data_IF_762708432862
#
_entry.id   IF_762708432862
#
_cell.length_a   1.000
_cell.length_b   1.000
_cell.length_c   1.000
_cell.angle_alpha   90.00
_cell.angle_beta   90.00
_cell.angle_gamma   90.00
#
_symmetry.space_group_name_H-M   'P 1'
#
loop_
_entity.id
_entity.type
_entity.pdbx_description
1 polymer ?
#
# COMPACT_ATOMS: atom_id res chain seq x y z
N UNK A 1 37.71 -40.15 22.24
CA UNK A 1 37.58 -39.40 21.73
C UNK A 1 37.07 -38.19 21.05
N UNK A 2 37.41 -36.90 21.06
CA UNK A 2 36.93 -35.71 21.26
C UNK A 2 36.76 -34.94 20.19
N UNK A 3 35.67 -34.48 19.47
CA UNK A 3 35.34 -34.71 18.38
C UNK A 3 34.78 -32.97 18.31
N UNK A 4 35.97 -32.15 17.69
CA UNK A 4 35.84 -31.02 17.52
C UNK A 4 35.03 -30.50 16.68
N UNK A 5 33.97 -30.02 16.69
CA UNK A 5 32.89 -29.46 16.01
C UNK A 5 33.51 -27.99 15.44
N UNK A 6 34.11 -27.91 14.17
CA UNK A 6 34.43 -26.42 13.76
C UNK A 6 33.32 -26.26 13.13
N UNK A 7 32.91 -25.12 13.75
CA UNK A 7 31.77 -24.29 13.65
C UNK A 7 32.40 -23.52 12.85
N UNK A 8 31.94 -23.33 11.25
CA UNK A 8 32.66 -22.34 10.39
C UNK A 8 31.76 -21.53 10.91
N UNK A 9 32.83 -20.27 10.94
CA UNK A 9 32.30 -19.25 10.86
C UNK A 9 31.77 -18.27 9.95
N UNK A 10 30.18 -17.84 9.45
CA UNK A 10 30.18 -16.96 8.28
C UNK A 10 30.83 -15.67 8.11
N UNK A 11 31.78 -15.60 7.39
CA UNK A 11 32.55 -14.49 7.18
C UNK A 11 31.51 -13.94 6.15
N UNK A 12 30.87 -12.67 7.10
CA UNK A 12 30.10 -12.04 6.49
C UNK A 12 31.20 -10.56 6.31
N UNK A 13 31.70 -10.41 4.94
CA UNK A 13 32.21 -9.37 4.60
C UNK A 13 31.51 -8.24 4.63
N UNK A 14 31.81 -7.24 5.36
CA UNK A 14 31.36 -5.79 4.87
C UNK A 14 31.61 -5.22 4.52
N UNK A 15 30.47 -4.42 3.37
CA UNK A 15 30.55 -3.60 2.51
C UNK A 15 30.33 -2.15 3.37
N UNK A 16 31.44 -1.42 3.51
CA UNK A 16 31.56 0.13 4.11
C UNK A 16 30.34 1.46 3.89
N UNK A 17 29.63 0.92 4.61
CA UNK A 17 28.48 2.20 4.69
C UNK A 17 27.79 2.81 5.80
N UNK A 18 28.24 3.51 6.42
CA UNK A 18 27.83 4.44 7.95
C UNK A 18 26.63 4.27 8.00
N UNK A 19 25.64 3.34 8.62
CA UNK A 19 24.54 3.45 9.41
C UNK A 19 24.92 3.00 10.50
N UNK A 20 24.31 3.76 11.89
CA UNK A 20 24.01 3.74 12.96
C UNK A 20 23.20 2.01 13.26
N UNK A 21 22.92 1.67 12.50
CA UNK A 21 22.53 0.20 12.34
C UNK A 21 23.46 -1.32 11.62
N UNK A 22 23.40 -2.48 12.48
CA UNK A 22 24.22 -3.08 11.63
C UNK A 22 22.95 -4.37 11.20
N UNK A 23 22.95 -4.92 10.24
CA UNK A 23 22.17 -6.35 10.21
C UNK A 23 22.34 -7.19 10.68
N UNK A 24 21.45 -7.82 11.57
CA UNK A 24 21.51 -8.82 12.17
C UNK A 24 21.34 -10.22 11.37
N UNK A 25 21.99 -10.95 11.37
CA UNK A 25 21.91 -12.42 10.86
C UNK A 25 21.94 -13.68 11.93
N UNK A 26 21.04 -14.45 11.89
CA UNK A 26 20.74 -15.48 13.22
C UNK A 26 20.43 -16.55 12.43
N UNK A 27 21.54 -17.33 12.66
CA UNK A 27 21.16 -19.15 12.78
C UNK A 27 20.44 -19.66 13.30
N UNK A 28 19.02 -20.24 12.73
CA UNK A 28 17.99 -20.80 14.59
C UNK A 28 18.29 -22.71 13.22
N UNK A 29 19.26 -23.07 14.00
CA UNK A 29 19.05 -24.67 13.28
C UNK A 29 19.28 -24.17 11.67
N UNK A 30 18.76 -25.03 10.62
CA UNK A 30 18.62 -24.76 9.34
C UNK A 30 18.25 -23.33 8.50
N UNK A 31 17.71 -23.00 9.59
CA UNK A 31 17.03 -20.95 8.69
C UNK A 31 18.06 -20.13 9.31
N UNK A 32 18.05 -18.70 8.04
CA UNK A 32 18.64 -17.89 8.24
C UNK A 32 17.75 -16.76 8.61
N UNK A 33 17.57 -16.06 9.53
CA UNK A 33 16.93 -14.75 10.21
C UNK A 33 17.79 -13.47 10.03
N UNK A 34 16.76 -12.33 8.79
CA UNK A 34 17.41 -11.42 8.66
C UNK A 34 16.94 -10.25 9.78
N UNK A 35 17.40 -9.40 10.48
CA UNK A 35 16.80 -8.75 11.26
C UNK A 35 17.62 -7.14 10.68
N UNK A 36 16.69 -6.07 10.96
CA UNK A 36 16.80 -4.61 10.66
C UNK A 36 17.35 -4.55 9.57
N UNK A 37 16.69 -4.99 8.64
CA UNK A 37 17.01 -4.65 7.01
C UNK A 37 16.62 -2.93 6.65
N UNK A 38 18.09 -2.47 5.70
CA UNK A 38 17.42 -1.63 5.43
C UNK A 38 17.13 -1.40 3.94
N UNK A 39 16.88 -0.63 2.77
CA UNK A 39 16.63 -0.77 1.44
C UNK A 39 18.30 -0.91 1.06
N UNK A 40 18.91 -0.27 1.21
CA UNK A 40 20.81 -0.72 0.57
C UNK A 40 20.82 -2.33 1.11
N UNK A 41 19.80 -2.93 1.91
CA UNK A 41 20.55 -4.21 1.97
C UNK A 41 20.05 -5.49 1.01
N UNK A 42 19.21 -4.78 -0.29
CA UNK A 42 18.57 -5.58 -1.40
C UNK A 42 19.87 -6.39 -1.82
N UNK A 43 19.56 -7.46 -2.23
CA UNK A 43 20.62 -8.00 -3.28
C UNK A 43 20.35 -9.45 -2.98
N UNK A 44 21.23 -10.12 -3.98
CA UNK A 44 20.85 -11.66 -3.93
C UNK A 44 22.29 -12.36 -2.83
N UNK A 45 21.43 -12.96 -2.22
CA UNK A 45 21.68 -14.02 -0.82
C UNK A 45 21.94 -15.42 -1.40
N UNK A 46 23.22 -15.49 -0.85
CA UNK A 46 23.31 -17.09 -1.47
C UNK A 46 23.82 -17.55 0.15
N UNK A 47 23.40 -18.78 0.47
CA UNK A 47 22.90 -19.94 1.58
C UNK A 47 24.39 -21.32 0.83
N UNK A 48 24.85 -21.40 1.38
CA UNK A 48 26.44 -22.64 1.00
C UNK A 48 26.42 -23.58 2.16
N UNK A 49 25.78 -24.46 1.73
CA UNK A 49 26.43 -25.49 3.00
C UNK A 49 27.32 -26.95 2.26
N UNK A 50 28.11 -26.69 3.35
CA UNK A 50 29.47 -27.36 2.72
C UNK A 50 29.27 -28.84 3.40
N UNK A 51 29.52 -29.76 2.73
CA UNK A 51 29.52 -31.42 2.98
C UNK A 51 30.65 -31.87 3.06
N UNK A 52 30.32 -32.53 3.99
CA UNK A 52 32.02 -33.76 4.22
C UNK A 52 32.47 -33.88 2.48
N UNK A 53 31.99 -34.55 1.51
CA UNK A 53 32.35 -34.75 0.69
C UNK A 53 33.04 -33.84 -0.07
N UNK A 54 33.43 -33.13 0.35
CA UNK A 54 33.90 -31.45 -0.26
C UNK A 54 33.15 -30.63 -1.15
N UNK A 55 31.64 -31.62 -1.36
CA UNK A 55 30.46 -30.67 -2.13
C UNK A 55 29.65 -29.57 -1.52
N UNK A 56 29.74 -28.42 -2.58
CA UNK A 56 28.51 -27.37 -1.83
C UNK A 56 27.73 -27.24 -2.85
N UNK A 57 26.51 -26.82 -1.62
CA UNK A 57 25.35 -26.84 -2.44
C UNK A 57 25.38 -25.13 -2.05
N UNK A 58 24.16 -24.49 -3.24
CA UNK A 58 23.96 -23.05 -2.99
C UNK A 58 22.50 -23.09 -3.81
N UNK A 59 22.55 -22.17 -2.49
CA UNK A 59 20.54 -21.61 -2.91
C UNK A 59 20.82 -20.38 -2.63
N UNK A 60 20.30 -19.68 -4.06
CA UNK A 60 20.41 -18.15 -4.26
C UNK A 60 19.19 -17.80 -4.25
N UNK A 61 18.53 -16.56 -3.18
CA UNK A 61 18.01 -15.90 -3.03
C UNK A 61 17.98 -14.33 -3.57
N UNK A 62 16.85 -13.78 -4.33
CA UNK A 62 16.60 -12.08 -4.07
C UNK A 62 16.10 -11.97 -3.48
N UNK A 63 16.47 -10.87 -2.34
CA UNK A 63 15.49 -10.12 -1.66
C UNK A 63 15.55 -8.65 -1.79
N UNK A 64 14.16 -8.42 -2.20
CA UNK A 64 14.22 -6.89 -2.19
C UNK A 64 13.49 -6.18 -0.86
N UNK A 65 14.06 -5.30 -0.33
CA UNK A 65 13.65 -4.82 1.08
C UNK A 65 13.14 -3.39 0.65
N UNK A 66 12.07 -2.81 0.97
CA UNK A 66 11.38 -1.49 1.13
C UNK A 66 10.58 -1.30 2.01
N UNK A 67 10.90 -0.06 2.23
CA UNK A 67 10.58 1.20 3.75
C UNK A 67 8.63 0.57 3.27
N UNK A 68 8.07 1.06 4.56
CA UNK A 68 6.85 1.00 5.02
C UNK A 68 6.18 2.34 3.68
N UNK A 69 5.04 2.21 3.18
CA UNK A 69 4.03 3.21 2.48
C UNK A 69 3.91 4.16 3.67
N UNK A 70 4.34 6.19 3.74
CA UNK A 70 4.18 6.94 4.09
C UNK A 70 2.38 6.98 4.12
N UNK A 71 1.58 7.24 5.31
CA UNK A 71 0.04 7.78 5.29
C UNK A 71 -0.35 8.79 4.40
N UNK A 72 -1.50 8.56 4.09
CA UNK A 72 -2.50 9.29 2.43
C UNK A 72 -2.86 10.43 3.30
N UNK A 73 -3.30 11.35 2.38
CA UNK A 73 -4.20 12.13 2.57
C UNK A 73 -5.04 12.69 1.42
N UNK A 74 -6.24 12.54 1.68
CA UNK A 74 -7.54 12.75 0.87
C UNK A 74 -8.23 13.75 1.22
N UNK A 75 -7.91 15.10 0.18
CA UNK A 75 -8.60 15.81 -0.33
C UNK A 75 -9.67 15.51 -1.35
N UNK A 76 -10.71 16.39 -1.17
CA UNK A 76 -12.17 16.34 -1.96
C UNK A 76 -12.78 17.73 -2.16
N UNK A 77 -12.75 18.70 -3.20
CA UNK A 77 -13.19 19.11 -4.17
C UNK A 77 -14.48 19.04 -4.88
N UNK A 78 -15.61 19.89 -4.39
CA UNK A 78 -16.77 20.29 -4.37
C UNK A 78 -16.53 20.95 -6.04
N UNK A 79 -16.73 20.26 -7.33
CA UNK A 79 -16.59 21.33 -8.66
C UNK A 79 -18.24 21.42 -8.98
N UNK A 80 -19.20 20.50 -8.29
CA UNK A 80 -20.90 21.41 -8.67
C UNK A 80 -20.68 23.06 -8.21
N UNK A 81 -21.21 23.63 -9.22
CA UNK A 81 -21.85 25.11 -9.75
C UNK A 81 -23.23 25.22 -8.81
N UNK A 82 -23.96 24.03 -8.54
CA UNK A 82 -25.08 24.29 -7.65
C UNK A 82 -25.51 23.56 -6.58
N UNK A 83 -25.92 23.68 -5.64
CA UNK A 83 -26.80 22.53 -4.91
C UNK A 83 -27.93 21.93 -5.04
N UNK A 84 -28.03 22.12 -6.21
CA UNK A 84 -29.42 21.74 -7.17
C UNK A 84 -29.33 20.88 -8.35
N UNK A 85 -27.83 20.27 -8.60
CA UNK A 85 -27.53 19.88 -10.04
C UNK A 85 -27.77 18.42 -9.68
N UNK A 86 -28.62 17.97 -10.68
CA UNK A 86 -29.08 16.88 -10.77
C UNK A 86 -27.76 15.39 -10.83
N UNK A 87 -26.12 16.34 -11.24
CA UNK A 87 -24.97 15.73 -11.02
C UNK A 87 -24.44 16.47 -10.15
N UNK A 88 -23.62 15.50 -8.85
CA UNK A 88 -22.81 15.69 -8.13
C UNK A 88 -21.33 15.13 -8.81
N UNK A 89 -20.62 16.43 -9.31
CA UNK A 89 -19.30 16.26 -9.50
C UNK A 89 -18.35 16.59 -8.38
N UNK A 90 -17.16 16.04 -8.26
CA UNK A 90 -16.35 16.49 -7.24
C UNK A 90 -14.50 16.20 -7.23
N UNK A 91 -13.76 17.13 -7.58
CA UNK A 91 -11.96 15.90 -7.74
C UNK A 91 -11.96 15.76 -6.18
N UNK A 92 -10.93 14.42 -6.47
CA UNK A 92 -10.42 13.95 -5.20
C UNK A 92 -8.59 14.04 -5.72
N UNK A 93 -8.33 14.43 -5.12
CA UNK A 93 -6.93 14.17 -4.81
C UNK A 93 -6.69 13.33 -3.90
N UNK A 94 -5.51 12.46 -3.86
CA UNK A 94 -4.77 11.23 -3.11
C UNK A 94 -3.55 11.53 -2.85
N UNK A 95 -2.55 11.42 -2.04
CA UNK A 95 -1.58 12.28 -2.22
C UNK A 95 -0.75 11.33 -0.76
N UNK A 96 0.33 11.10 -0.53
CA UNK A 96 1.16 10.46 0.62
C UNK A 96 2.14 11.29 0.77
N UNK A 97 1.44 11.67 2.11
CA UNK A 97 2.57 12.78 3.15
C UNK A 97 3.85 12.73 2.78
N UNK A 98 4.96 11.51 2.65
CA UNK A 98 6.15 12.02 2.42
C UNK A 98 6.43 11.86 1.25
N UNK A 99 5.73 10.94 -0.02
CA UNK A 99 6.44 10.95 -1.20
C UNK A 99 5.89 11.90 -2.33
N UNK A 100 6.47 12.41 -2.91
CA UNK A 100 6.06 12.90 -4.79
C UNK A 100 5.30 12.51 -5.21
N UNK A 101 3.79 11.24 -4.64
CA UNK A 101 3.19 10.58 -5.27
C UNK A 101 1.90 10.87 -4.92
N UNK A 102 1.09 11.86 -6.14
CA UNK A 102 -0.01 12.07 -5.96
C UNK A 102 -0.91 11.59 -7.04
N UNK A 103 -2.01 12.11 -7.19
CA UNK A 103 -3.07 10.99 -8.44
C UNK A 103 -4.24 11.83 -8.17
N UNK A 104 -4.53 12.24 -9.05
CA UNK A 104 -6.03 13.34 -8.91
C UNK A 104 -7.01 12.78 -9.72
N UNK A 105 -8.55 12.39 -9.63
CA UNK A 105 -9.74 11.95 -9.77
C UNK A 105 -10.60 12.92 -9.97
N UNK A 106 -11.54 12.81 -11.02
CA UNK A 106 -12.62 13.40 -11.03
C UNK A 106 -13.50 12.27 -10.91
N UNK A 107 -14.69 12.64 -10.35
CA UNK A 107 -15.66 11.47 -10.12
C UNK A 107 -16.95 12.33 -10.07
N UNK A 108 -18.07 11.44 -10.20
CA UNK A 108 -18.72 11.47 -10.66
C UNK A 108 -20.13 10.33 -10.43
N UNK A 109 -21.13 11.24 -10.00
CA UNK A 109 -22.34 9.78 -9.05
C UNK A 109 -21.72 8.17 -9.67
N UNK A 110 -20.70 7.54 -8.57
CA UNK A 110 -20.52 6.27 -8.84
C UNK A 110 -19.31 5.78 -9.71
N UNK A 111 -18.71 6.98 -10.03
CA UNK A 111 -17.55 6.74 -11.11
C UNK A 111 -16.47 8.15 -10.97
N UNK A 112 -15.24 7.22 -10.47
CA UNK A 112 -14.08 7.89 -10.72
C UNK A 112 -12.83 7.47 -12.00
N UNK A 113 -12.72 9.16 -12.54
CA UNK A 113 -11.95 8.71 -13.91
C UNK A 113 -10.41 9.17 -13.07
N UNK A 114 -9.08 8.79 -13.48
CA UNK A 114 -8.04 9.61 -13.44
C UNK A 114 -7.92 10.36 -13.91
N UNK A 115 -7.33 11.54 -13.59
CA UNK A 115 -6.85 12.91 -14.76
C UNK A 115 -5.40 12.28 -15.05
N UNK A 116 -4.85 12.52 -16.32
CA UNK A 116 -3.64 12.40 -16.82
C UNK A 116 -3.59 10.80 -17.37
N UNK A 117 -4.48 9.93 -16.92
CA UNK A 117 -4.19 8.75 -18.00
C UNK A 117 -3.17 7.84 -17.90
N UNK A 118 -2.08 7.86 -16.59
CA UNK A 118 -0.89 7.07 -17.12
C UNK A 118 -0.91 6.73 -15.19
N UNK A 119 -0.62 5.35 -14.96
CA UNK A 119 -0.44 5.31 -13.58
C UNK A 119 0.86 6.41 -13.07
N UNK A 120 0.26 6.76 -12.05
CA UNK A 120 1.31 8.10 -11.34
C UNK A 120 2.84 7.20 -11.59
N UNK A 121 3.61 7.98 -12.42
CA UNK A 121 5.00 8.15 -12.28
C UNK A 121 4.73 8.46 -11.12
N UNK A 122 5.91 7.27 -10.63
CA UNK A 122 6.56 7.15 -9.21
C UNK A 122 6.61 6.11 -8.71
N UNK A 123 7.88 5.81 -8.73
CA UNK A 123 8.64 4.81 -8.11
C UNK A 123 8.17 3.81 -8.07
N UNK A 124 8.94 2.42 -8.86
CA UNK A 124 8.29 1.20 -9.28
C UNK A 124 8.11 0.28 -8.04
N UNK A 125 7.01 -0.24 -8.30
CA UNK A 125 5.69 -1.29 -6.85
C UNK A 125 5.28 -0.44 -5.75
N UNK A 126 5.35 0.78 -6.31
CA UNK A 126 4.05 1.72 -5.35
C UNK A 126 2.50 1.65 -6.42
N UNK A 127 1.46 1.89 -5.84
CA UNK A 127 0.14 1.82 -6.07
C UNK A 127 -0.46 2.50 -4.85
N UNK A 128 -0.89 3.22 -6.14
CA UNK A 128 -2.41 4.60 -5.38
C UNK A 128 -3.12 4.11 -5.82
N UNK A 129 -4.31 4.33 -5.22
CA UNK A 129 -5.59 4.21 -6.32
C UNK A 129 -6.19 4.50 -5.07
N UNK A 130 -7.53 5.00 -5.92
CA UNK A 130 -8.77 5.51 -5.34
C UNK A 130 -10.31 4.71 -5.59
N UNK A 131 -10.61 4.43 -4.94
CA UNK A 131 -11.68 3.71 -4.94
C UNK A 131 -13.22 4.39 -4.36
N UNK A 132 -13.99 4.52 -5.23
CA UNK A 132 -15.18 4.94 -4.62
C UNK A 132 -16.52 3.62 -4.57
N UNK A 133 -17.07 4.28 -3.45
CA UNK A 133 -18.77 3.78 -3.49
C UNK A 133 -19.21 4.53 -2.92
N UNK A 134 -21.08 4.16 -3.02
CA UNK A 134 -21.74 5.33 -2.70
C UNK A 134 -22.35 5.97 -1.84
N UNK A 135 -21.41 6.07 -0.53
CA UNK A 135 -20.79 6.61 0.62
C UNK A 135 -19.83 7.20 0.82
N UNK A 136 -18.76 6.67 0.37
CA UNK A 136 -17.34 6.76 0.80
C UNK A 136 -16.22 6.98 -0.54
N UNK A 137 -15.31 7.60 -0.50
CA UNK A 137 -14.05 7.60 -1.22
C UNK A 137 -13.27 7.43 -0.20
N UNK A 138 -12.64 6.17 -0.71
CA UNK A 138 -11.10 5.96 -0.06
C UNK A 138 -10.04 5.20 -1.07
N UNK A 139 -8.95 6.38 -0.38
CA UNK A 139 -7.40 6.42 -0.86
C UNK A 139 -6.82 5.49 -0.48
N UNK A 140 -5.85 4.66 -1.10
CA UNK A 140 -5.32 3.46 -0.68
C UNK A 140 -4.02 4.00 -1.37
N UNK A 141 -2.56 3.91 -0.41
CA UNK A 141 -1.16 3.78 -0.92
C UNK A 141 -0.58 2.48 -0.23
N UNK A 142 -0.18 1.62 -1.44
CA UNK A 142 0.75 0.31 -0.86
C UNK A 142 1.65 0.16 -1.64
N UNK A 143 2.25 -1.36 -1.18
CA UNK A 143 3.46 -1.72 -1.88
C UNK A 143 3.64 -3.01 -1.38
N UNK A 144 4.51 -3.81 -1.65
CA UNK A 144 4.76 -5.51 -1.23
C UNK A 144 4.72 -5.36 0.23
N UNK A 145 5.16 -4.45 1.25
CA UNK A 145 5.38 -4.65 2.74
C UNK A 145 4.36 -3.88 3.33
N UNK A 146 3.93 -3.22 3.01
CA UNK A 146 2.69 -2.11 3.71
C UNK A 146 1.44 -1.72 2.64
N UNK A 147 0.66 -1.47 3.44
CA UNK A 147 -0.62 -0.20 2.61
C UNK A 147 -0.86 0.71 4.20
N UNK A 148 -1.63 1.75 3.64
CA UNK A 148 -2.31 2.69 4.31
C UNK A 148 -3.32 3.49 3.20
N UNK A 149 -4.53 3.77 4.42
CA UNK A 149 -5.85 4.12 3.83
C UNK A 149 -6.08 5.92 4.43
N UNK A 150 -6.87 6.74 3.43
CA UNK A 150 -7.41 7.28 4.10
C UNK A 150 -9.06 7.45 3.31
N UNK A 151 -10.12 7.64 3.91
CA UNK A 151 -11.52 7.94 3.72
C UNK A 151 -12.41 9.11 4.21
N UNK A 152 -13.08 9.79 3.09
CA UNK A 152 -13.81 10.62 3.05
C UNK A 152 -15.34 10.17 2.56
N UNK A 153 -16.65 10.83 3.47
CA UNK A 153 -17.57 10.67 3.43
C UNK A 153 -18.34 11.15 2.12
N UNK A 154 -19.26 11.22 1.05
CA UNK A 154 -19.80 11.66 0.01
C UNK A 154 -20.71 12.64 0.76
N UNK A 155 -20.99 12.30 1.58
CA UNK A 155 -22.35 13.12 2.21
C UNK A 155 -22.08 14.64 2.89
N UNK A 156 -20.41 14.35 2.97
CA UNK A 156 -19.64 15.76 3.50
C UNK A 156 -19.13 16.75 2.05
N UNK A 157 -19.42 16.34 0.76
CA UNK A 157 -18.70 16.83 -0.38
C UNK A 157 -20.34 16.99 -1.36
N UNK A 158 -21.17 16.30 -1.37
CA UNK A 158 -22.68 16.24 -2.24
C UNK A 158 -23.93 15.82 -0.95
N UNK A 159 -24.73 16.95 -1.38
CA UNK A 159 -25.79 16.86 -0.55
C UNK A 159 -26.48 15.83 -1.33
N UNK A 160 -26.96 14.81 -0.56
CA UNK A 160 -27.51 13.55 -0.55
C UNK A 160 -28.83 14.44 -0.53
N UNK A 161 -30.00 14.82 -1.19
CA UNK A 161 -31.43 14.91 -0.43
C UNK A 161 -31.77 13.68 0.47
N UNK A 162 -31.36 13.89 1.44
CA UNK A 162 -31.71 12.64 2.38
C UNK A 162 -33.40 12.56 2.11
N UNK A 163 -33.64 11.30 1.01
CA UNK A 163 -35.36 11.14 0.84
C UNK A 163 -35.91 11.26 1.78
N UNK A 164 -37.07 11.97 2.39
CA UNK A 164 -37.81 11.82 3.31
C UNK A 164 -38.22 10.52 3.21
N UNK A 165 -38.30 9.56 3.55
CA UNK A 165 -38.96 8.12 4.44
C UNK A 165 -40.27 8.80 4.61
N UNK A 166 -41.57 8.43 4.17
CA UNK A 166 -42.89 8.51 4.28
C UNK A 166 -43.54 9.57 3.82
N UNK A 167 -44.31 9.10 2.21
CA UNK A 167 -45.54 8.81 2.71
C UNK A 167 -46.15 8.30 0.98
N UNK A 168 -46.18 6.79 1.27
CA UNK A 168 -47.07 6.06 0.28
C UNK A 168 -48.52 6.20 1.12
N UNK A 169 -48.91 7.13 0.27
CA UNK A 169 -50.85 7.29 1.01
C UNK A 169 -51.17 5.67 -0.30
N UNK A 170 -51.17 4.32 -0.04
CA UNK A 170 -52.29 3.38 -0.44
C UNK A 170 -53.70 3.87 0.34
N UNK A 171 -54.51 4.45 -0.66
CA UNK A 171 -55.69 5.25 -0.33
C UNK A 171 -56.66 3.49 -1.01
N UNK A 172 -57.18 3.20 0.49
CA UNK A 172 -57.78 1.45 0.02
C UNK A 172 -59.72 1.91 0.07
N UNK A 173 -59.89 2.34 -1.10
CA UNK A 173 -61.44 2.51 -1.41
C UNK A 173 -62.44 1.66 -1.05
N UNK A 174 -62.82 1.31 -0.35
CA UNK A 174 -64.14 0.35 0.32
C UNK A 174 -65.33 0.82 -0.81
N UNK A 175 -65.58 0.32 -2.05
CA UNK A 175 -66.78 0.16 -2.61
C UNK A 175 -67.78 -0.58 -2.06
N UNK A 176 -68.90 0.28 -1.45
CA UNK A 176 -70.36 -0.15 -1.06
C UNK A 176 -71.05 -0.87 -2.13
#
# INVERSE_FOLDING_TARGET
MFLYVILGLLVCTEAQGISDRTPVFVLKGEDLLLNNLQETDSGVYTAEVAKLSGDKTLAKYNIKVQDRVSPVNLTVVNNSVSRNSSSCSFTVTCSSQDSHINSTFTCETGTCSQEGGERSEGIPDTFLQVYQSSRLIICNHSNHVSWTNDTKTIKDVCHQHDDPEGLSLCLLNKNK
#
